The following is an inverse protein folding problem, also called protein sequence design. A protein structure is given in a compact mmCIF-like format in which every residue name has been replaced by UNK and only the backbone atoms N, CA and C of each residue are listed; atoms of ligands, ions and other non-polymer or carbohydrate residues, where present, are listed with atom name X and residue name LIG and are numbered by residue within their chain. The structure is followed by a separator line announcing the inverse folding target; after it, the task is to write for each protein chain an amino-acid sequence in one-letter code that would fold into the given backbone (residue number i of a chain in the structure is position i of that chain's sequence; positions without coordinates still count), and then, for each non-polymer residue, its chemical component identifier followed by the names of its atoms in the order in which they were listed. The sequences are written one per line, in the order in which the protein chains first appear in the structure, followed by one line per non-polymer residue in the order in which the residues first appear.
data_IF_600643406596
#
_entry.id   IF_600643406596
#
_cell.length_a   1.000
_cell.length_b   1.000
_cell.length_c   1.000
_cell.angle_alpha   90.00
_cell.angle_beta   90.00
_cell.angle_gamma   90.00
#
_symmetry.space_group_name_H-M   'P 1'
#
loop_
_entity.id
_entity.type
_entity.pdbx_description
1 polymer ?
#
# COMPACT_ATOMS: atom_id res chain seq x y z
N UNK A 1 10.93 10.94 -3.86
CA UNK A 1 9.84 10.34 -3.62
C UNK A 1 8.41 10.86 -2.93
N UNK A 2 9.28 12.78 -2.27
CA UNK A 2 8.17 13.31 -1.29
C UNK A 2 7.91 14.78 -2.21
N UNK A 3 8.82 14.21 -2.97
CA UNK A 3 8.62 16.25 -3.50
C UNK A 3 7.28 17.06 -3.88
N UNK A 4 6.04 16.55 -4.64
CA UNK A 4 5.03 16.88 -4.86
C UNK A 4 3.88 16.60 -4.70
N UNK A 5 3.69 17.07 -3.55
CA UNK A 5 1.99 16.50 -2.61
C UNK A 5 0.52 17.73 -3.57
N UNK A 6 1.26 19.01 -3.95
CA UNK A 6 0.43 20.10 -4.36
C UNK A 6 0.21 19.87 -5.80
N UNK A 7 0.98 18.66 -6.63
CA UNK A 7 0.70 18.55 -7.97
C UNK A 7 -0.53 17.31 -7.84
N UNK A 8 -0.67 16.67 -6.86
CA UNK A 8 -1.10 14.95 -6.51
C UNK A 8 -3.00 15.78 -6.77
N UNK A 9 -3.43 17.03 -5.82
CA UNK A 9 -4.52 17.72 -5.99
C UNK A 9 -5.44 17.80 -7.22
N UNK A 10 -4.20 17.93 -8.52
CA UNK A 10 -4.81 18.44 -9.46
C UNK A 10 -4.62 17.31 -10.65
N UNK A 11 -3.94 16.20 -10.19
CA UNK A 11 -3.27 15.03 -11.15
C UNK A 11 -4.80 14.21 -11.02
N UNK A 12 -5.02 13.73 -11.16
CA UNK A 12 -5.88 12.10 -11.42
C UNK A 12 -4.84 10.84 -11.39
N UNK A 13 -3.81 10.72 -11.12
CA UNK A 13 -3.21 9.87 -11.31
C UNK A 13 -1.83 10.82 -11.11
N UNK A 14 -0.60 9.30 -10.22
CA UNK A 14 0.65 9.57 -9.71
C UNK A 14 1.72 8.80 -10.50
N UNK A 15 2.67 8.84 -11.22
CA UNK A 15 3.80 8.52 -11.49
C UNK A 15 4.91 8.34 -10.80
N UNK A 16 5.26 7.36 -9.89
CA UNK A 16 6.63 6.63 -9.42
C UNK A 16 7.28 6.36 -10.37
N UNK A 17 8.70 6.68 -10.20
CA UNK A 17 9.76 6.56 -10.77
C UNK A 17 10.44 5.11 -10.19
N UNK A 18 10.21 3.77 -10.68
CA UNK A 18 11.36 2.76 -10.28
C UNK A 18 12.55 2.79 -10.05
N UNK A 19 13.26 2.92 -8.67
CA UNK A 19 14.36 2.90 -8.84
C UNK A 19 15.32 1.91 -8.90
N UNK A 20 14.58 0.48 -8.74
CA UNK A 20 15.56 -0.61 -8.92
C UNK A 20 15.87 -0.96 -10.45
N UNK A 21 14.47 -0.71 -10.82
CA UNK A 21 14.31 -2.02 -12.36
C UNK A 21 13.57 -1.13 -13.46
N UNK A 22 13.90 0.40 -13.25
CA UNK A 22 13.41 1.22 -14.56
C UNK A 22 11.59 1.61 -14.34
N UNK A 23 10.75 0.03 -14.05
CA UNK A 23 9.79 0.18 -14.43
C UNK A 23 8.80 1.52 -13.75
N UNK A 24 8.35 2.42 -14.19
CA UNK A 24 7.51 3.30 -13.62
C UNK A 24 6.78 2.51 -13.14
N UNK A 25 5.78 3.04 -12.11
CA UNK A 25 4.98 2.73 -11.44
C UNK A 25 3.26 4.13 -11.34
N UNK A 26 2.15 3.42 -12.02
CA UNK A 26 1.11 4.66 -12.39
C UNK A 26 -0.02 4.46 -10.71
N UNK A 27 -0.06 5.52 -10.41
CA UNK A 27 -1.54 5.33 -9.09
C UNK A 27 -2.35 6.01 -10.11
N UNK A 28 -3.82 5.44 -9.61
CA UNK A 28 -5.19 6.32 -10.05
C UNK A 28 -5.35 6.84 -8.55
N UNK A 29 -5.53 8.20 -8.67
CA UNK A 29 -5.84 9.33 -7.45
C UNK A 29 -7.60 9.27 -7.59
N UNK A 30 -8.16 8.50 -6.88
CA UNK A 30 -9.62 8.33 -6.59
C UNK A 30 -9.84 9.52 -5.32
N UNK A 31 -11.13 10.02 -5.58
CA UNK A 31 -11.60 10.99 -4.91
C UNK A 31 -11.17 11.18 -3.32
N UNK A 32 -11.61 9.62 -2.84
CA UNK A 32 -11.30 10.10 -1.08
C UNK A 32 -10.12 10.33 -1.25
N UNK A 33 -8.95 9.51 -1.83
CA UNK A 33 -7.55 9.63 -1.61
C UNK A 33 -7.35 10.93 -1.78
N UNK A 34 -8.01 11.51 -3.03
CA UNK A 34 -7.64 13.36 -2.92
C UNK A 34 -7.79 14.26 -1.96
N UNK A 35 -9.46 13.88 -1.17
CA UNK A 35 -9.67 14.75 -0.24
C UNK A 35 -8.43 14.34 1.02
N UNK A 36 -8.15 12.53 1.23
CA UNK A 36 -7.40 12.52 2.14
C UNK A 36 -5.93 13.52 1.83
N UNK A 37 -5.40 13.48 0.40
CA UNK A 37 -4.10 14.05 0.54
C UNK A 37 -4.31 15.43 0.80
N UNK A 38 -5.23 16.04 0.51
CA UNK A 38 -5.61 17.77 0.74
C UNK A 38 -5.66 17.80 2.21
N UNK A 39 -6.25 17.23 2.67
CA UNK A 39 -6.49 17.71 4.19
C UNK A 39 -4.70 16.93 4.94
N UNK A 40 -4.22 16.32 4.51
CA UNK A 40 -2.66 16.23 4.94
C UNK A 40 -1.75 17.16 4.53
N UNK A 41 -2.16 17.85 2.98
CA UNK A 41 -1.08 18.90 2.54
C UNK A 41 -1.60 20.00 3.38
N UNK A 42 -3.07 20.44 3.75
CA UNK A 42 -3.34 21.59 4.67
C UNK A 42 -3.00 21.58 6.17
N UNK A 43 -2.37 20.73 6.45
CA UNK A 43 -2.07 20.08 7.98
C UNK A 43 -0.50 20.60 8.10
N UNK A 44 -0.11 19.33 6.87
CA UNK A 44 1.69 20.36 6.82
C UNK A 44 1.98 20.98 6.80
N UNK A 45 1.64 21.89 5.27
CA UNK A 45 1.60 23.14 5.09
C UNK A 45 2.94 23.22 4.50
N UNK A 46 3.63 22.87 3.41
CA UNK A 46 4.96 22.23 3.35
C UNK A 46 5.13 24.00 2.60
N UNK A 47 6.56 24.54 2.78
CA UNK A 47 7.05 25.44 2.36
C UNK A 47 7.15 25.65 1.04
N UNK A 48 7.49 24.67 0.17
CA UNK A 48 7.90 25.02 -0.98
C UNK A 48 7.53 23.50 -1.87
N UNK A 49 7.28 23.66 -3.69
CA UNK A 49 6.18 22.04 -4.18
C UNK A 49 8.20 21.63 -4.15
N UNK A 50 9.41 21.74 -4.38
CA UNK A 50 10.57 21.41 -4.23
C UNK A 50 10.80 20.72 -3.09
N UNK A 51 10.30 20.68 -1.88
CA UNK A 51 10.66 20.11 -0.92
C UNK A 51 9.83 18.71 -0.23
N UNK A 52 10.75 17.72 -0.12
CA UNK A 52 9.95 16.50 0.30
C UNK A 52 8.75 17.43 1.27
N UNK A 53 7.68 16.54 1.41
CA UNK A 53 6.80 16.79 2.50
C UNK A 53 6.52 16.48 3.66
N UNK A 54 6.85 15.02 3.77
CA UNK A 54 6.82 14.12 4.76
C UNK A 54 8.12 14.29 5.30
N UNK A 55 8.12 15.07 6.16
CA UNK A 55 9.77 15.73 6.82
C UNK A 55 9.34 15.23 8.44
N UNK A 56 10.66 14.84 9.31
CA UNK A 56 10.47 14.22 10.96
C UNK A 56 10.48 15.97 11.35
N UNK A 57 10.31 15.91 12.79
CA UNK A 57 10.70 17.63 13.71
C UNK A 57 12.01 18.06 13.34
N UNK A 58 12.93 16.90 13.19
CA UNK A 58 14.50 17.81 12.77
C UNK A 58 14.43 18.63 11.44
N UNK A 59 13.27 18.41 10.48
CA UNK A 59 13.09 18.86 8.91
C UNK A 59 14.37 17.98 8.34
N UNK A 60 13.98 16.55 8.73
CA UNK A 60 14.71 14.97 8.00
C UNK A 60 14.02 14.61 7.28
N UNK A 61 14.48 14.13 5.93
CA UNK A 61 13.09 12.88 5.33
C UNK A 61 13.29 11.44 6.32
N UNK A 62 12.09 11.32 6.27
CA UNK A 62 11.67 10.00 7.00
C UNK A 62 12.38 8.18 6.27
N UNK A 63 13.77 8.01 7.17
CA UNK A 63 14.23 6.53 6.57
C UNK A 63 13.08 5.62 6.64
N UNK A 64 13.31 4.40 5.58
CA UNK A 64 12.22 2.78 5.88
C UNK A 64 11.91 2.82 7.17
N UNK A 65 13.35 2.62 8.19
CA UNK A 65 13.56 2.03 9.63
C UNK A 65 12.94 3.51 10.63
N UNK A 66 12.91 4.42 10.67
CA UNK A 66 11.74 5.81 11.21
C UNK A 66 10.54 5.19 11.13
N UNK A 67 10.10 4.99 9.69
CA UNK A 67 8.33 4.41 9.39
C UNK A 67 8.58 3.25 10.04
N UNK A 68 9.18 2.08 9.70
CA UNK A 68 8.59 0.79 10.88
C UNK A 68 9.26 1.14 11.98
N UNK A 69 9.39 2.01 12.64
CA UNK A 69 9.25 2.34 14.04
C UNK A 69 8.48 2.90 14.57
N UNK A 70 7.81 3.80 13.65
CA UNK A 70 6.29 4.39 14.20
C UNK A 70 4.84 3.50 14.08
N UNK A 71 5.22 2.16 12.87
CA UNK A 71 4.34 1.33 12.58
C UNK A 71 4.20 0.25 13.93
N UNK A 72 5.65 0.49 14.55
CA UNK A 72 5.47 -0.33 16.15
C UNK A 72 4.90 -0.14 17.40
N UNK A 73 5.14 1.85 17.16
CA UNK A 73 4.60 2.07 18.22
C UNK A 73 2.87 1.84 18.31
N UNK A 74 2.95 2.51 16.61
CA UNK A 74 0.78 2.51 16.30
C UNK A 74 0.50 1.08 16.65
N UNK A 75 1.26 -0.33 16.47
CA UNK A 75 0.57 -1.44 16.56
C UNK A 75 0.67 -1.68 18.15
N UNK A 76 1.01 -1.03 18.99
CA UNK A 76 1.15 -1.08 20.81
C UNK A 76 -0.14 -0.15 21.45
N UNK A 77 0.00 1.23 20.63
CA UNK A 77 -1.01 2.15 20.79
C UNK A 77 -2.47 1.34 20.47
N UNK A 78 -2.53 0.93 19.59
CA UNK A 78 -4.05 -0.08 19.20
C UNK A 78 -4.19 -1.18 19.32
N UNK A 79 -2.99 -1.61 20.06
CA UNK A 79 -3.42 -2.93 20.79
C UNK A 79 -3.59 -4.42 19.57
N UNK A 80 -2.68 -4.43 18.47
CA UNK A 80 -2.97 -5.06 17.12
C UNK A 80 -2.04 -6.19 17.54
N UNK A 81 -2.93 -7.19 17.88
CA UNK A 81 -2.51 -8.95 17.60
C UNK A 81 -2.05 -9.37 15.91
N UNK A 82 -1.39 -8.46 15.55
CA UNK A 82 -0.74 -9.00 14.37
C UNK A 82 1.13 -9.02 14.32
N UNK A 83 1.71 -10.15 14.02
CA UNK A 83 2.95 -10.40 14.25
C UNK A 83 3.80 -9.39 13.37
N UNK A 84 4.63 -9.54 12.45
CA UNK A 84 5.69 -8.31 11.91
C UNK A 84 4.34 -7.39 11.30
N UNK A 85 4.65 -6.66 11.44
CA UNK A 85 3.69 -5.00 11.56
C UNK A 85 4.59 -4.38 11.14
N UNK A 86 4.58 -4.00 9.90
CA UNK A 86 5.71 -2.85 9.18
C UNK A 86 4.52 -2.45 8.10
N UNK A 87 5.33 -1.64 7.12
CA UNK A 87 4.92 -0.79 5.81
C UNK A 87 4.23 -2.20 4.74
N UNK A 88 4.91 -3.26 4.93
CA UNK A 88 4.30 -4.16 3.91
C UNK A 88 3.02 -4.75 4.82
N UNK A 89 2.56 -4.54 5.61
CA UNK A 89 1.38 -5.32 6.17
C UNK A 89 0.61 -4.37 5.60
N UNK A 90 0.57 -3.00 5.59
CA UNK A 90 -0.43 -2.03 5.04
C UNK A 90 -0.46 -2.75 3.07
N UNK A 91 0.58 -3.14 2.59
CA UNK A 91 0.48 -3.41 1.26
C UNK A 91 -0.12 -4.74 0.74
N UNK A 92 -0.01 -5.29 2.17
CA UNK A 92 -0.91 -6.87 2.07
C UNK A 92 -2.43 -6.51 2.27
N UNK A 93 -2.66 -5.71 3.42
CA UNK A 93 -4.10 -5.40 3.67
C UNK A 93 -4.29 -4.68 2.67
N UNK A 94 -4.23 -3.89 1.96
CA UNK A 94 -4.34 -3.05 0.35
C UNK A 94 -5.28 -4.63 -0.52
N UNK A 95 -4.08 -5.45 -0.75
CA UNK A 95 -4.43 -6.36 -1.66
C UNK A 95 -5.17 -7.41 -1.08
N UNK A 96 -4.95 -7.97 -0.16
CA UNK A 96 -6.42 -8.44 0.59
C UNK A 96 -8.01 -7.97 0.85
N UNK A 97 -7.29 -6.92 0.86
CA UNK A 97 -9.14 -6.24 0.60
C UNK A 97 -9.45 -6.14 -0.83
N UNK A 98 -8.81 -5.97 -1.68
CA UNK A 98 -9.11 -5.92 -3.06
C UNK A 98 -9.09 -7.12 -3.39
N UNK A 99 -8.78 -8.25 -3.02
CA UNK A 99 -9.09 -9.70 -3.35
C UNK A 99 -10.49 -10.19 -2.68
N UNK A 100 -10.62 -9.74 -1.87
CA UNK A 100 -11.63 -10.44 -0.95
C UNK A 100 -13.38 -9.65 -1.51
N UNK A 101 -12.91 -8.62 -2.07
CA UNK A 101 -14.09 -7.87 -2.45
C UNK A 101 -14.40 -8.26 -4.18
N UNK A 102 -13.31 -8.82 -4.72
CA UNK A 102 -13.86 -8.98 -6.26
C UNK A 102 -14.72 -10.28 -6.42
N UNK A 103 -15.15 -11.16 -5.28
CA UNK A 103 -15.99 -12.08 -5.74
C UNK A 103 -15.38 -13.55 -6.90
N UNK A 104 -16.83 -13.28 -7.88
CA UNK A 104 -16.61 -14.05 -9.20
C UNK A 104 -15.13 -13.70 -9.84
N UNK A 105 -15.01 -12.60 -9.39
CA UNK A 105 -13.41 -11.68 -10.39
C UNK A 105 -12.31 -11.60 -9.71
N UNK A 106 -12.57 -13.13 -8.61
CA UNK A 106 -10.78 -13.03 -7.40
C UNK A 106 -9.85 -13.21 -8.30
N UNK A 107 -9.71 -14.15 -9.52
CA UNK A 107 -8.37 -14.58 -10.15
C UNK A 107 -8.34 -13.33 -11.21
N UNK A 108 -8.99 -12.24 -11.90
CA UNK A 108 -8.63 -11.37 -12.68
C UNK A 108 -8.31 -10.45 -11.53
N UNK A 109 -8.52 -10.38 -10.38
CA UNK A 109 -8.01 -9.20 -9.25
C UNK A 109 -6.89 -9.97 -8.95
N UNK A 110 -6.57 -10.90 -8.74
CA UNK A 110 -4.57 -11.45 -8.59
C UNK A 110 -4.22 -10.90 -9.71
N UNK A 111 -4.52 -10.90 -11.15
CA UNK A 111 -3.74 -10.95 -12.07
C UNK A 111 -3.26 -9.12 -12.10
N UNK A 112 -4.12 -8.37 -12.08
CA UNK A 112 -4.01 -6.73 -11.72
C UNK A 112 -3.10 -6.56 -10.48
N UNK A 113 -3.30 -7.19 -9.26
CA UNK A 113 -2.88 -7.04 -8.14
C UNK A 113 -1.13 -7.57 -8.60
N UNK A 114 -1.04 -8.34 -9.02
CA UNK A 114 0.65 -8.74 -9.67
C UNK A 114 1.27 -7.61 -10.59
N UNK A 115 0.50 -7.18 -11.61
CA UNK A 115 0.96 -6.36 -12.21
C UNK A 115 1.51 -4.99 -11.50
N UNK A 116 0.38 -4.60 -10.37
CA UNK A 116 0.35 -3.19 -9.40
C UNK A 116 1.54 -3.69 -8.51
N UNK A 117 1.96 -4.58 -8.52
CA UNK A 117 2.86 -4.77 -7.26
C UNK A 117 3.76 -5.24 -8.00
N UNK A 118 4.26 -5.20 -9.00
CA UNK A 118 5.20 -5.83 -9.56
C UNK A 118 5.52 -6.59 -9.42
N UNK A 119 4.96 -7.52 -8.95
CA UNK A 119 5.61 -9.03 -8.81
C UNK A 119 5.91 -9.83 -10.16
N UNK A 120 6.97 -10.85 -10.34
CA UNK A 120 7.08 -11.54 -11.26
C UNK A 120 6.15 -12.22 -11.58
N UNK A 121 5.38 -12.85 -10.88
CA UNK A 121 3.86 -13.98 -11.68
C UNK A 121 2.71 -13.92 -10.42
N UNK A 122 1.49 -14.16 -11.16
CA UNK A 122 0.28 -14.21 -10.29
C UNK A 122 0.64 -15.03 -8.95
N UNK A 123 1.29 -16.59 -8.94
CA UNK A 123 1.90 -16.89 -8.15
C UNK A 123 2.19 -16.53 -6.54
N UNK A 124 3.42 -15.17 -7.18
CA UNK A 124 4.06 -14.53 -6.11
C UNK A 124 2.96 -13.80 -5.37
N UNK A 125 2.03 -13.51 -6.26
CA UNK A 125 1.21 -12.09 -5.15
C UNK A 125 0.24 -13.08 -4.12
N UNK A 126 -0.26 -14.40 -5.09
CA UNK A 126 -1.24 -15.34 -4.31
C UNK A 126 -0.42 -16.05 -2.67
N UNK A 127 1.05 -15.88 -3.08
CA UNK A 127 1.40 -16.52 -1.89
C UNK A 127 1.87 -15.26 -0.96
N UNK A 128 2.14 -13.74 -1.30
CA UNK A 128 2.29 -12.67 -0.64
C UNK A 128 0.99 -12.37 0.32
N UNK A 129 0.46 -12.51 -0.44
CA UNK A 129 -1.50 -11.91 0.22
C UNK A 129 -1.88 -13.31 0.97
N UNK A 130 -1.26 -14.53 0.75
CA UNK A 130 -1.27 -15.67 1.58
C UNK A 130 -3.27 -16.68 1.25
N UNK A 131 -3.15 -16.53 -0.01
CA UNK A 131 -4.32 -17.37 -0.41
C UNK A 131 -3.90 -18.24 -0.66
N UNK A 132 -3.23 -18.65 -0.98
CA UNK A 132 -2.67 -20.40 -1.18
C UNK A 132 -2.86 -20.87 0.38
N UNK A 133 -2.83 -20.33 1.22
CA UNK A 133 -3.13 -21.17 2.48
C UNK A 133 -4.18 -21.86 2.89
N UNK A 134 -5.30 -20.60 2.86
CA UNK A 134 -6.26 -20.54 3.54
C UNK A 134 -7.72 -21.63 2.47
N UNK A 135 -7.28 -21.05 1.22
CA UNK A 135 -8.02 -21.88 -0.05
C UNK A 135 -7.86 -23.70 0.10
N UNK A 136 -6.71 -23.95 0.61
CA UNK A 136 -6.12 -25.06 0.64
C UNK A 136 -6.93 -25.96 1.38
N UNK A 137 -7.13 -25.01 2.59
CA UNK A 137 -7.49 -25.62 4.44
C UNK A 137 -9.46 -25.61 4.23
N UNK A 138 -10.07 -24.80 3.24
CA UNK A 138 -11.18 -24.17 3.24
C UNK A 138 -11.43 -25.68 2.07
N UNK A 139 -10.64 -26.42 1.28
CA UNK A 139 -10.94 -27.55 0.26
C UNK A 139 -11.34 -28.75 1.05
N UNK A 140 -11.01 -28.45 2.47
CA UNK A 140 -11.48 -30.01 3.30
C UNK A 140 -12.84 -29.93 3.78
N UNK A 141 -12.97 -28.33 3.90
CA UNK A 141 -14.51 -28.67 4.27
C UNK A 141 -15.75 -28.50 3.31
N UNK A 142 -15.07 -28.19 1.99
CA UNK A 142 -15.92 -28.43 0.74
C UNK A 142 -16.41 -29.51 0.78
N UNK A 143 -15.69 -31.10 1.75
CA UNK A 143 -16.59 -32.33 1.07
C UNK A 143 -17.27 -32.53 2.47
N UNK A 144 -18.57 -32.61 2.20
CA UNK A 144 -19.75 -33.10 3.00
C UNK A 144 -19.84 -34.48 2.88
N UNK A 145 -19.68 -35.16 3.79
CA UNK A 145 -20.14 -36.74 3.62
C UNK A 145 -21.41 -37.07 4.46
#
# INVERSE_FOLDING_TARGET
MIHRLKLLEKSHRMVIPGQKTGKKREIKINRQLKQHISECYSRIMPGSDKHPVFLSQKNTTYSIQRLNAIFKTLKSNYNLKVGNFSTHSMRKTFGRQVFSKAETNAELALVKLSQLFNHSSVMVTRRYLGISRDELLQTYDALTF
#
